data_IF_716175513466
#
_entry.id   IF_716175513466
#
_cell.length_a   1.000
_cell.length_b   1.000
_cell.length_c   1.000
_cell.angle_alpha   90.00
_cell.angle_beta   90.00
_cell.angle_gamma   90.00
#
_symmetry.space_group_name_H-M   'P 1'
#
loop_
_entity.id
_entity.type
_entity.pdbx_description
1 polymer ?
#
# COMPACT_ATOMS: atom_id res chain seq x y z
N UNK A 1 13.53 -2.08 -1.33
CA UNK A 1 13.31 -1.01 -2.01
C UNK A 1 11.62 -1.50 -2.14
N UNK A 2 10.56 -0.50 -2.21
CA UNK A 2 9.18 -1.08 -2.73
C UNK A 2 8.98 -0.69 -4.28
N UNK A 3 9.03 -2.34 -4.55
CA UNK A 3 8.71 -2.15 -6.52
C UNK A 3 7.33 -2.64 -6.77
N UNK A 4 6.30 -3.06 -6.37
CA UNK A 4 4.74 -2.78 -6.39
C UNK A 4 4.62 -2.51 -5.16
N UNK A 5 3.34 -1.38 -5.58
CA UNK A 5 2.83 -0.57 -4.77
C UNK A 5 1.57 -1.15 -3.98
N UNK A 6 1.41 -2.05 -4.84
CA UNK A 6 0.46 -2.97 -4.18
C UNK A 6 0.39 -3.95 -2.84
N UNK A 7 -0.29 -4.35 -2.12
CA UNK A 7 -0.60 -5.46 -1.24
C UNK A 7 0.04 -6.43 -1.63
N UNK A 8 1.19 -7.12 -1.68
CA UNK A 8 1.41 -8.72 -2.25
C UNK A 8 2.45 -9.21 -1.30
N UNK A 9 2.42 -10.43 -1.02
CA UNK A 9 3.36 -11.45 -0.16
C UNK A 9 4.66 -11.02 -0.29
N UNK A 10 5.62 -10.79 -1.52
CA UNK A 10 6.66 -10.31 -1.67
C UNK A 10 7.11 -8.71 -0.57
N UNK A 11 6.30 -8.21 -0.71
CA UNK A 11 6.48 -6.99 -0.09
C UNK A 11 6.15 -7.37 1.58
N UNK A 12 5.62 -7.87 1.92
CA UNK A 12 5.50 -8.42 3.13
C UNK A 12 6.66 -9.21 4.11
N UNK A 13 6.70 -10.40 2.85
CA UNK A 13 8.36 -11.15 2.71
C UNK A 13 9.67 -10.54 3.02
N UNK A 14 9.61 -9.28 2.38
CA UNK A 14 10.94 -8.41 2.54
C UNK A 14 10.97 -7.66 3.46
N UNK A 15 9.95 -7.50 4.71
CA UNK A 15 9.52 -7.06 5.55
C UNK A 15 10.13 -8.34 6.79
N UNK A 16 9.82 -9.34 6.50
CA UNK A 16 10.19 -10.59 7.38
C UNK A 16 12.00 -10.97 7.03
N UNK A 17 12.51 -11.22 5.73
CA UNK A 17 13.71 -11.19 5.45
C UNK A 17 14.52 -10.22 6.42
N UNK A 18 13.90 -8.97 6.17
CA UNK A 18 14.83 -7.63 6.79
C UNK A 18 14.69 -8.13 9.09
N UNK A 19 13.87 -8.48 9.33
CA UNK A 19 13.48 -8.92 10.37
C UNK A 19 14.73 -10.01 11.15
N UNK A 20 14.74 -11.15 10.17
CA UNK A 20 15.49 -12.30 10.23
C UNK A 20 17.12 -11.61 10.29
N UNK A 21 17.45 -11.14 9.21
CA UNK A 21 18.94 -10.37 9.09
C UNK A 21 19.33 -9.76 10.50
N UNK A 22 18.28 -9.21 11.33
CA UNK A 22 18.25 -8.66 12.61
C UNK A 22 18.30 -9.68 13.39
N UNK A 23 17.70 -10.53 13.67
CA UNK A 23 17.68 -12.31 14.67
C UNK A 23 16.00 -11.58 15.38
N UNK A 24 15.10 -10.54 14.86
CA UNK A 24 14.22 -10.22 15.49
C UNK A 24 12.91 -10.94 15.36
N UNK A 25 12.02 -11.84 15.96
CA UNK A 25 10.95 -12.33 15.65
C UNK A 25 9.83 -11.73 16.81
N UNK A 26 9.94 -10.56 16.96
CA UNK A 26 8.96 -10.04 18.21
C UNK A 26 7.55 -9.64 17.36
N UNK A 27 6.69 -8.88 18.27
CA UNK A 27 6.03 -7.82 17.80
C UNK A 27 5.62 -7.05 16.89
N UNK A 28 5.15 -7.06 16.14
CA UNK A 28 4.87 -5.50 14.84
C UNK A 28 3.43 -5.21 15.03
N UNK A 29 3.87 -4.04 14.64
CA UNK A 29 2.59 -2.95 14.70
C UNK A 29 2.40 -2.64 13.51
N UNK A 30 0.69 -2.85 12.77
CA UNK A 30 0.76 -2.32 11.52
C UNK A 30 -0.40 -1.11 11.60
N UNK A 31 0.00 -0.01 10.52
CA UNK A 31 -0.50 1.19 10.89
C UNK A 31 -0.71 1.56 9.03
N UNK A 32 -2.38 2.05 9.16
CA UNK A 32 -2.61 2.93 7.91
C UNK A 32 -3.31 3.87 7.50
N UNK A 33 -3.23 4.45 7.11
CA UNK A 33 -3.41 6.17 6.62
C UNK A 33 -3.79 6.60 5.61
N UNK A 34 -5.25 7.16 4.95
CA UNK A 34 -5.08 7.53 3.38
C UNK A 34 -5.32 9.10 3.56
N UNK A 35 -3.77 9.58 2.92
CA UNK A 35 -3.35 10.94 2.69
C UNK A 35 -3.78 11.15 1.38
N UNK A 36 -3.90 12.70 1.37
CA UNK A 36 -4.69 13.34 0.19
C UNK A 36 -3.42 14.00 -0.89
N UNK A 37 -3.47 13.15 -1.74
CA UNK A 37 -2.27 13.87 -2.93
C UNK A 37 -2.92 14.97 -4.02
N UNK A 38 -1.79 15.48 -4.15
CA UNK A 38 -1.46 16.66 -5.14
C UNK A 38 -1.93 15.98 -6.70
N UNK A 39 -3.20 16.19 -7.05
CA UNK A 39 -3.15 15.69 -8.83
C UNK A 39 -2.12 15.97 -9.33
N UNK A 40 -1.05 14.84 -9.59
CA UNK A 40 -0.39 14.64 -10.71
C UNK A 40 -0.25 13.55 -11.24
N UNK A 41 0.25 13.23 -12.29
CA UNK A 41 0.81 12.09 -13.41
C UNK A 41 2.39 12.00 -13.51
N UNK A 42 3.42 11.10 -13.37
CA UNK A 42 4.43 11.22 -13.67
C UNK A 42 5.02 9.34 -14.25
N UNK A 43 5.57 9.46 -15.08
CA UNK A 43 6.69 8.82 -15.29
C UNK A 43 7.53 7.92 -14.56
N UNK A 44 7.74 6.47 -13.61
CA UNK A 44 8.47 5.83 -12.84
C UNK A 44 9.42 5.36 -13.44
N UNK A 45 10.84 5.64 -14.02
CA UNK A 45 11.58 4.66 -14.46
C UNK A 45 11.69 3.46 -13.36
N UNK A 46 11.80 3.55 -12.37
CA UNK A 46 12.25 2.43 -11.04
C UNK A 46 10.72 1.37 -11.24
N UNK A 47 9.13 1.82 -11.77
CA UNK A 47 8.12 1.03 -11.45
C UNK A 47 7.63 0.76 -13.41
N UNK A 48 8.87 1.45 -14.33
CA UNK A 48 7.90 1.69 -15.45
C UNK A 48 6.64 1.75 -16.19
N UNK A 49 6.00 2.39 -14.93
CA UNK A 49 4.63 2.74 -15.24
C UNK A 49 4.44 4.38 -14.88
N UNK A 50 3.41 4.63 -15.55
CA UNK A 50 2.39 5.87 -14.83
C UNK A 50 2.20 6.27 -13.35
N UNK A 51 2.30 6.34 -12.80
CA UNK A 51 2.00 6.81 -11.11
C UNK A 51 0.95 7.73 -10.95
N UNK A 52 0.39 8.01 -9.56
CA UNK A 52 -0.37 8.89 -9.39
C UNK A 52 -1.80 8.32 -10.08
N UNK A 53 -2.22 7.28 -10.75
CA UNK A 53 -3.76 6.99 -10.86
C UNK A 53 -3.97 5.82 -10.23
N UNK A 54 -5.17 5.79 -10.42
CA UNK A 54 -6.05 4.69 -9.62
C UNK A 54 -6.18 2.73 -10.41
N UNK A 55 -5.44 3.06 -11.26
CA UNK A 55 -5.55 2.01 -12.35
C UNK A 55 -4.13 1.24 -11.77
N UNK A 56 -4.60 -0.30 -12.27
CA UNK A 56 -2.92 -1.03 -11.87
C UNK A 56 -1.82 -0.71 -12.68
N UNK A 57 -0.54 -1.17 -11.85
CA UNK A 57 0.63 -1.03 -13.01
C UNK A 57 0.73 -1.87 -13.95
N UNK A 58 0.08 -2.68 -13.72
CA UNK A 58 -0.21 -3.27 -15.47
C UNK A 58 -0.79 -2.65 -16.82
N UNK A 59 -1.87 -1.93 -16.33
CA UNK A 59 -2.63 -1.01 -17.11
C UNK A 59 -1.96 0.30 -17.17
N UNK A 60 -0.72 0.41 -16.73
CA UNK A 60 0.10 1.88 -16.88
C UNK A 60 1.48 1.70 -17.31
N UNK A 61 1.65 0.33 -17.17
CA UNK A 61 2.99 0.16 -17.85
C UNK A 61 3.18 0.91 -19.31
N UNK A 62 4.14 0.86 -19.35
CA UNK A 62 5.40 1.72 -20.66
C UNK A 62 6.50 1.05 -20.75
N UNK A 63 5.92 0.61 -22.86
CA UNK A 63 7.16 -0.34 -22.99
C UNK A 63 8.12 0.71 -24.06
N UNK A 64 7.45 2.18 -24.13
CA UNK A 64 7.86 2.51 -25.57
C UNK A 64 7.72 4.14 -24.85
N UNK A 65 8.47 5.28 -25.72
CA UNK A 65 8.29 6.81 -24.96
C UNK A 65 6.83 7.08 -25.17
N UNK A 66 6.63 6.33 -26.67
CA UNK A 66 5.17 6.61 -27.60
C UNK A 66 3.59 6.55 -26.08
N UNK A 67 4.15 5.23 -25.46
CA UNK A 67 2.88 4.70 -24.59
C UNK A 67 2.73 5.31 -23.55
N UNK A 68 3.56 6.70 -23.19
CA UNK A 68 3.83 7.54 -22.05
C UNK A 68 2.35 8.61 -22.51
N UNK A 69 2.49 8.94 -23.67
CA UNK A 69 1.03 9.98 -23.59
C UNK A 69 -0.27 9.12 -23.94
N UNK A 70 -0.36 8.00 -24.70
CA UNK A 70 -1.71 7.57 -24.67
C UNK A 70 -2.20 6.59 -23.46
N UNK A 71 -1.16 6.06 -22.30
CA UNK A 71 -1.88 5.92 -21.32
C UNK A 71 -2.49 7.13 -20.62
N UNK A 72 -1.12 8.45 -20.43
CA UNK A 72 -1.97 9.18 -19.46
C UNK A 72 -3.54 10.24 -20.24
N UNK A 73 -3.56 10.33 -21.47
CA UNK A 73 -4.78 10.74 -22.25
C UNK A 73 -5.95 9.72 -21.44
N UNK A 74 -5.01 7.83 -21.61
CA UNK A 74 -6.38 6.66 -21.33
C UNK A 74 -6.56 7.11 -19.60
N UNK A 75 -5.64 8.03 -18.91
CA UNK A 75 -6.32 7.76 -17.52
C UNK A 75 -7.02 9.09 -17.57
N UNK A 76 -6.79 10.26 -18.00
CA UNK A 76 -7.57 11.87 -17.99
C UNK A 76 -8.89 11.28 -18.14
N UNK A 77 -9.17 10.67 -19.44
CA UNK A 77 -10.59 10.13 -19.85
C UNK A 77 -11.38 9.52 -19.29
N UNK A 78 -10.64 8.71 -18.42
CA UNK A 78 -11.23 7.99 -17.23
C UNK A 78 -11.62 8.56 -15.87
N UNK A 79 -11.15 9.80 -16.02
CA UNK A 79 -10.85 10.24 -14.72
C UNK A 79 -10.55 9.78 -13.55
N UNK A 80 -9.64 8.59 -13.65
CA UNK A 80 -8.26 8.08 -12.98
C UNK A 80 -7.47 8.64 -12.42
N UNK A 81 -7.32 10.12 -11.89
CA UNK A 81 -6.17 10.73 -11.47
C UNK A 81 -6.65 10.04 -9.69
N UNK A 82 -5.47 9.67 -9.41
CA UNK A 82 -5.69 9.43 -7.82
C UNK A 82 -5.77 10.79 -7.47
N UNK A 83 -6.62 10.76 -6.26
CA UNK A 83 -6.69 12.19 -5.67
C UNK A 83 -6.23 11.85 -4.12
N UNK A 84 -6.29 10.33 -3.30
CA UNK A 84 -5.66 9.92 -2.49
C UNK A 84 -5.02 8.39 -2.38
N UNK A 85 -3.91 8.43 -1.46
CA UNK A 85 -3.63 7.16 -0.99
C UNK A 85 -3.10 6.61 0.13
N UNK A 86 -4.08 5.48 -0.03
CA UNK A 86 -3.61 4.71 1.38
C UNK A 86 -2.34 3.57 1.22
N UNK A 87 -1.75 4.32 2.87
CA UNK A 87 -0.15 3.63 3.04
C UNK A 87 -0.19 2.51 4.12
N UNK A 88 0.25 1.43 3.96
CA UNK A 88 0.35 0.23 4.65
C UNK A 88 1.71 0.66 5.20
N UNK A 89 1.60 0.06 6.52
CA UNK A 89 3.68 0.64 6.80
C UNK A 89 3.48 -0.34 8.08
N UNK A 90 4.30 -1.55 8.22
CA UNK A 90 4.60 -2.04 9.51
C UNK A 90 5.85 -1.55 10.13
N UNK A 91 6.07 -1.54 11.19
CA UNK A 91 7.22 -1.26 12.44
C UNK A 91 7.67 -2.53 13.56
N UNK A 92 8.48 -2.19 13.82
CA UNK A 92 8.65 -2.74 15.19
C UNK A 92 8.47 -1.87 16.26
N UNK A 93 7.77 -2.38 17.14
CA UNK A 93 7.68 -1.33 18.04
C UNK A 93 8.62 -1.13 19.13
N UNK A 94 9.66 -0.43 18.71
CA UNK A 94 11.16 -0.63 20.02
C UNK A 94 11.33 1.00 19.15
N UNK A 95 11.92 2.15 19.56
CA UNK A 95 12.56 3.19 19.64
C UNK A 95 13.64 3.09 18.66
N UNK A 96 13.69 3.92 17.69
CA UNK A 96 15.02 3.92 16.55
C UNK A 96 14.45 2.79 15.86
N UNK A 97 14.03 1.91 15.70
CA UNK A 97 13.32 1.65 14.36
C UNK A 97 12.52 1.84 13.33
N UNK A 98 13.11 2.07 12.00
CA UNK A 98 12.45 2.47 10.53
C UNK A 98 11.34 2.02 10.71
N UNK A 99 10.28 2.33 10.44
CA UNK A 99 9.12 2.19 8.97
C UNK A 99 9.17 1.54 8.31
N UNK A 100 8.84 0.46 7.68
CA UNK A 100 8.94 -0.23 6.01
C UNK A 100 7.33 0.08 5.67
N UNK A 101 7.04 0.67 4.76
CA UNK A 101 5.99 1.36 3.93
C UNK A 101 5.80 -0.42 3.16
N UNK A 102 4.92 -1.17 2.89
CA UNK A 102 4.60 -2.03 2.22
C UNK A 102 3.04 -2.21 1.12
N UNK A 103 2.88 -1.31 1.27
CA UNK A 103 2.09 -0.81 0.46
C UNK A 103 1.32 0.30 -0.17
N UNK A 104 1.13 1.59 -1.14
CA UNK A 104 1.16 2.12 -1.25
C UNK A 104 -0.70 2.07 -2.13
N UNK A 105 -1.60 2.34 -1.94
CA UNK A 105 -2.82 2.29 -2.95
C UNK A 105 -3.51 3.50 -3.31
N UNK A 106 -3.45 3.77 -4.34
CA UNK A 106 -3.64 5.27 -5.25
C UNK A 106 -5.42 5.23 -5.12
N UNK A 107 -6.36 5.76 -4.90
CA UNK A 107 -7.43 6.00 -5.30
C UNK A 107 -8.20 7.51 -4.90
N UNK A 108 -9.90 7.03 -5.18
CA UNK A 108 -10.31 8.63 -5.34
C UNK A 108 -10.99 9.36 -4.26
N UNK A 109 -10.76 8.65 -3.25
CA UNK A 109 -11.41 8.79 -1.89
C UNK A 109 -12.46 8.80 -1.45
N UNK A 110 -13.03 7.53 -1.91
CA UNK A 110 -13.76 6.96 -2.11
C UNK A 110 -13.95 5.32 -0.83
N UNK A 111 -13.19 4.67 -0.77
CA UNK A 111 -12.49 3.42 -0.03
C UNK A 111 -13.92 3.41 1.30
N UNK A 112 -14.48 2.22 0.79
CA UNK A 112 -15.56 1.37 2.07
C UNK A 112 -14.48 0.24 3.09
N UNK A 113 -15.41 0.48 3.60
CA UNK A 113 -15.23 -0.44 5.06
C UNK A 113 -14.87 -1.62 4.59
N UNK A 114 -15.50 -2.16 3.69
CA UNK A 114 -15.40 -3.50 3.39
C UNK A 114 -13.72 -3.65 2.49
N UNK A 115 -13.38 -2.85 1.63
CA UNK A 115 -12.89 -3.03 0.94
C UNK A 115 -11.14 -2.13 1.38
N UNK A 116 -11.63 -1.56 2.75
CA UNK A 116 -10.35 -1.75 3.85
C UNK A 116 -10.49 -3.36 4.56
N UNK A 117 -11.39 -4.29 5.11
CA UNK A 117 -11.28 -4.81 5.18
C UNK A 117 -10.58 -5.93 4.84
N UNK A 118 -10.81 -5.83 3.68
CA UNK A 118 -10.03 -6.82 2.78
C UNK A 118 -8.77 -7.05 2.88
N UNK A 119 -8.02 -5.67 2.95
CA UNK A 119 -6.87 -5.34 2.65
C UNK A 119 -6.21 -5.61 4.09
N UNK A 120 -7.23 -5.84 5.13
CA UNK A 120 -6.68 -6.06 6.36
C UNK A 120 -6.45 -7.51 6.49
N UNK A 121 -7.40 -8.22 6.39
CA UNK A 121 -7.37 -9.48 6.50
C UNK A 121 -6.32 -10.02 5.36
N UNK A 122 -6.24 -9.71 4.07
CA UNK A 122 -4.68 -10.35 3.04
C UNK A 122 -3.56 -10.13 3.92
N UNK A 123 -3.54 -8.93 4.57
CA UNK A 123 -2.13 -8.49 5.41
C UNK A 123 -1.80 -9.46 6.49
N UNK A 124 -2.93 -9.59 7.17
CA UNK A 124 -3.33 -10.82 8.74
C UNK A 124 -2.95 -12.48 7.62
N UNK A 125 -3.25 -12.70 6.51
CA UNK A 125 -3.16 -13.89 6.22
C UNK A 125 -1.27 -13.92 5.54
N UNK A 126 -0.90 -13.09 4.85
CA UNK A 126 0.05 -12.87 4.71
C UNK A 126 1.62 -12.96 5.83
N UNK A 127 0.54 -12.36 7.05
CA UNK A 127 1.90 -12.15 8.03
C UNK A 127 1.91 -13.70 8.81
N UNK A 128 0.31 -14.59 8.77
CA UNK A 128 0.59 -15.86 9.34
C UNK A 128 1.43 -16.12 8.37
N UNK A 129 1.49 -16.71 7.60
CA UNK A 129 2.33 -17.07 6.51
C UNK A 129 3.76 -17.26 6.64
N UNK A 130 3.82 -15.96 6.85
CA UNK A 130 5.46 -15.66 7.00
C UNK A 130 5.61 -15.57 8.44
N UNK A 131 4.78 -15.71 9.76
CA UNK A 131 4.92 -15.99 11.15
C UNK A 131 5.56 -14.29 11.62
N UNK A 132 4.75 -13.59 11.17
CA UNK A 132 4.86 -12.18 11.47
C UNK A 132 3.85 -12.34 12.82
N UNK A 133 4.35 -11.56 13.94
CA UNK A 133 3.21 -11.43 14.88
C UNK A 133 2.36 -10.04 14.93
N UNK A 134 1.60 -9.78 14.07
CA UNK A 134 1.00 -8.25 13.89
C UNK A 134 0.21 -8.21 15.32
N UNK A 135 0.47 -7.20 15.89
CA UNK A 135 0.04 -7.50 17.77
C UNK A 135 -1.35 -6.24 17.37
N UNK A 136 -1.30 -5.27 16.12
CA UNK A 136 -1.98 -4.27 16.41
C UNK A 136 -2.28 -3.86 14.89
N UNK A 137 -3.14 -3.11 14.61
CA UNK A 137 -3.31 -2.27 12.87
C UNK A 137 -4.15 -0.91 13.74
N UNK A 138 -3.28 0.09 13.59
CA UNK A 138 -3.63 1.72 14.06
C UNK A 138 -3.95 2.38 12.59
N UNK A 139 -5.14 3.19 12.87
CA UNK A 139 -5.06 4.11 11.75
C UNK A 139 -6.45 5.69 12.56
N UNK A 140 -6.47 6.10 11.82
CA UNK A 140 -6.43 8.19 12.04
C UNK A 140 -8.33 7.72 12.61
N UNK A 141 -8.97 6.41 12.96
CA UNK A 141 -10.51 6.87 13.32
C UNK A 141 -11.37 7.54 12.79
N UNK A 142 -10.82 7.74 10.98
CA UNK A 142 -12.29 7.71 10.17
C UNK A 142 -13.07 6.85 9.99
N UNK A 143 -14.49 7.29 10.10
CA UNK A 143 -15.82 6.28 10.53
C UNK A 143 -15.61 4.93 9.14
N UNK A 144 -15.18 5.04 8.53
CA UNK A 144 -14.79 3.76 7.46
C UNK A 144 -13.68 2.78 7.95
N UNK A 145 -12.64 3.12 8.53
CA UNK A 145 -11.23 2.63 9.07
C UNK A 145 -11.57 2.02 10.43
N UNK A 146 -12.33 2.65 12.14
CA UNK A 146 -13.19 2.30 12.83
C UNK A 146 -13.77 1.18 12.55
N UNK A 147 -15.14 1.51 11.44
CA UNK A 147 -15.48 0.17 10.80
C UNK A 147 -14.65 -0.99 10.87
N UNK A 148 -13.64 -0.81 9.66
CA UNK A 148 -12.82 -2.15 9.21
C UNK A 148 -11.97 -2.81 10.12
N UNK A 149 -11.45 -1.74 11.52
CA UNK A 149 -10.91 -2.41 12.55
C UNK A 149 -11.20 -3.18 13.19
N UNK A 150 -12.67 -2.65 14.20
CA UNK A 150 -13.42 -3.30 14.61
C UNK A 150 -14.05 -4.77 14.06
N UNK A 151 -14.00 -4.95 12.92
CA UNK A 151 -14.58 -6.51 12.16
C UNK A 151 -13.41 -7.27 12.17
N UNK A 152 -11.93 -6.85 12.51
CA UNK A 152 -10.95 -7.29 11.88
C UNK A 152 -10.17 -7.96 13.74
N UNK A 153 -10.81 -6.98 14.81
CA UNK A 153 -10.17 -7.27 16.47
C UNK A 153 -11.59 -8.19 16.82
#
# INVERSE_FOLDING_TARGET
>A
MLTDPNLCFENVAQFKRFLNSIGYDGPIAAMTDNTKLKLRLRYSSQMGCIIGSTFSNNETNIKTYNDISITIDKIKKNNAVAKYVRVYILQVPLPKFPSVIIALLSNLGSDKTESILDIHTLLLDFAQELKLHIISIGSDSAQVEFNAQNQVQ
#
